data_IF_528417127985
#
_entry.id   IF_528417127985
#
_cell.length_a   1.000
_cell.length_b   1.000
_cell.length_c   1.000
_cell.angle_alpha   90.00
_cell.angle_beta   90.00
_cell.angle_gamma   90.00
#
_symmetry.space_group_name_H-M   'P 1'
#
loop_
_entity.id
_entity.type
_entity.pdbx_description
1 polymer ?
#
# COMPACT_ATOMS: atom_id res chain seq x y z
N UNK A 1 19.79 -8.65 -13.09
CA UNK A 1 18.81 -8.19 -11.49
C UNK A 1 19.37 -7.39 -11.05
N UNK A 2 20.83 -6.86 -10.38
CA UNK A 2 21.11 -5.38 -10.15
C UNK A 2 20.52 -4.19 -11.04
N UNK A 3 21.03 -4.43 -12.61
CA UNK A 3 20.43 -2.94 -13.03
C UNK A 3 19.18 -2.92 -13.16
N UNK A 4 17.98 -3.65 -13.40
CA UNK A 4 16.62 -3.47 -12.62
C UNK A 4 16.24 -3.01 -11.59
N UNK A 5 16.83 -3.42 -10.50
CA UNK A 5 16.61 -2.96 -9.39
C UNK A 5 17.03 -1.51 -9.34
N UNK A 6 18.44 -1.07 -10.06
CA UNK A 6 18.77 0.35 -9.82
C UNK A 6 17.82 1.26 -10.61
N UNK A 7 17.42 0.72 -11.53
CA UNK A 7 16.25 1.48 -12.30
C UNK A 7 14.90 1.68 -11.58
N UNK A 8 14.82 0.90 -10.92
CA UNK A 8 13.30 0.35 -10.02
C UNK A 8 13.53 1.95 -9.29
N UNK A 9 14.68 1.94 -8.24
CA UNK A 9 14.73 3.33 -7.61
C UNK A 9 15.29 4.57 -7.98
N UNK A 10 15.52 4.40 -9.23
CA UNK A 10 15.27 5.82 -10.08
C UNK A 10 13.89 6.14 -10.33
N UNK A 11 13.47 5.29 -10.51
CA UNK A 11 12.09 6.09 -10.95
C UNK A 11 11.14 6.43 -9.27
N UNK A 12 11.26 5.43 -8.65
CA UNK A 12 10.76 5.61 -7.23
C UNK A 12 11.17 6.98 -6.77
N UNK A 13 12.46 7.39 -7.08
CA UNK A 13 12.90 8.79 -6.58
C UNK A 13 12.45 9.90 -7.39
N UNK A 14 12.21 9.73 -8.76
CA UNK A 14 11.35 10.53 -9.93
C UNK A 14 10.21 10.66 -9.17
N UNK A 15 9.17 9.67 -8.94
CA UNK A 15 8.15 9.95 -7.98
C UNK A 15 8.06 11.02 -7.18
N UNK A 16 9.03 10.29 -5.78
CA UNK A 16 8.75 11.00 -4.59
C UNK A 16 9.32 12.33 -4.44
N UNK A 17 10.55 12.93 -5.08
CA UNK A 17 11.13 13.77 -4.85
C UNK A 17 10.30 15.39 -4.98
N UNK A 18 9.77 15.17 -6.43
CA UNK A 18 8.83 16.16 -6.80
C UNK A 18 7.74 16.57 -6.33
N UNK A 19 7.23 14.84 -5.63
CA UNK A 19 6.01 15.65 -4.63
C UNK A 19 6.49 15.66 -3.75
N UNK A 20 7.23 15.77 -2.71
CA UNK A 20 7.90 16.21 -1.51
C UNK A 20 8.10 17.91 -1.81
N UNK A 21 9.03 18.48 -2.65
CA UNK A 21 9.79 19.76 -2.64
C UNK A 21 8.28 19.97 -3.22
N UNK A 22 7.14 19.91 -4.07
CA UNK A 22 6.50 20.43 -4.39
C UNK A 22 5.18 20.89 -3.09
N UNK A 23 5.09 19.87 -2.38
CA UNK A 23 4.12 19.95 -1.22
C UNK A 23 4.53 20.68 -0.37
N UNK A 24 6.15 20.54 0.41
CA UNK A 24 6.82 21.36 1.29
C UNK A 24 6.65 22.92 0.78
N UNK A 25 6.69 23.70 -0.60
CA UNK A 25 6.70 24.42 -1.43
C UNK A 25 5.01 25.38 -1.11
N UNK A 26 4.30 24.24 -1.15
CA UNK A 26 3.13 24.41 -1.02
C UNK A 26 2.23 24.73 0.35
N UNK A 27 2.84 23.71 1.09
CA UNK A 27 2.52 24.09 2.34
C UNK A 27 2.94 24.00 3.96
N UNK A 28 4.50 24.66 3.50
CA UNK A 28 5.65 25.22 4.30
C UNK A 28 6.02 24.05 5.84
N UNK A 29 5.85 24.50 6.56
CA UNK A 29 6.28 23.94 8.03
C UNK A 29 4.81 23.20 8.64
N UNK A 30 4.07 23.47 8.40
CA UNK A 30 2.65 23.72 8.54
C UNK A 30 1.80 22.11 8.23
N UNK A 31 2.28 21.22 7.41
CA UNK A 31 1.95 19.93 6.62
C UNK A 31 1.18 19.10 7.81
N UNK A 32 0.10 18.84 8.45
CA UNK A 32 -0.43 17.20 8.87
C UNK A 32 0.26 16.34 8.10
N UNK A 33 0.06 15.10 9.44
CA UNK A 33 0.90 13.99 8.76
C UNK A 33 0.09 13.41 7.32
N UNK A 34 -1.13 13.34 7.40
CA UNK A 34 -2.18 13.45 5.83
C UNK A 34 -2.02 14.95 5.44
N UNK A 35 -1.36 15.19 4.00
CA UNK A 35 -1.69 16.21 3.51
C UNK A 35 -2.97 16.12 2.89
N UNK A 36 -4.06 15.04 2.58
CA UNK A 36 -5.30 15.40 2.27
C UNK A 36 -5.96 16.17 3.53
N UNK A 37 -5.96 16.46 4.63
CA UNK A 37 -6.46 16.95 5.70
C UNK A 37 -5.77 18.11 5.61
N UNK A 38 -4.84 18.45 5.32
CA UNK A 38 -3.98 19.98 5.25
C UNK A 38 -4.56 20.55 3.82
N UNK A 39 -5.24 20.22 3.07
CA UNK A 39 -6.17 20.55 1.63
C UNK A 39 -7.44 21.39 2.49
N UNK A 40 -7.29 22.65 2.68
CA UNK A 40 -8.36 23.35 2.83
C UNK A 40 -9.26 23.33 2.00
N UNK A 41 -9.54 23.65 0.54
CA UNK A 41 -10.48 23.77 -0.68
C UNK A 41 -9.89 23.44 -2.17
N UNK A 42 -10.61 22.64 -3.00
CA UNK A 42 -12.50 22.34 -2.74
C UNK A 42 -12.32 21.12 -2.30
N UNK A 43 -13.42 20.79 -1.16
CA UNK A 43 -13.84 19.67 -1.04
C UNK A 43 -14.22 18.52 -2.37
N UNK A 44 -14.49 18.55 -3.43
CA UNK A 44 -14.96 17.75 -4.25
C UNK A 44 -12.91 16.87 -4.49
N UNK A 45 -12.03 17.44 -5.06
CA UNK A 45 -10.82 16.86 -4.57
C UNK A 45 -10.26 16.11 -3.68
N UNK A 46 -10.48 16.56 -2.27
CA UNK A 46 -10.31 15.54 -1.19
C UNK A 46 -11.05 14.32 -0.77
N UNK A 47 -12.12 14.51 -2.01
CA UNK A 47 -12.80 13.04 -1.46
C UNK A 47 -12.49 12.19 -3.01
N UNK A 48 -12.35 12.58 -4.09
CA UNK A 48 -12.03 12.20 -4.90
C UNK A 48 -10.39 11.23 -4.64
N UNK A 49 -9.59 11.90 -3.96
CA UNK A 49 -8.54 11.49 -3.72
C UNK A 49 -8.25 10.49 -2.51
N UNK A 50 -9.69 10.52 -1.64
CA UNK A 50 -9.76 9.85 -0.56
C UNK A 50 -10.37 8.64 -1.53
N UNK A 51 -11.41 8.57 -2.19
CA UNK A 51 -11.56 7.45 -2.96
C UNK A 51 -10.84 6.70 -4.03
N UNK A 52 -9.68 6.98 -4.55
CA UNK A 52 -8.54 6.59 -4.95
C UNK A 52 -8.00 6.27 -4.48
N UNK A 53 -7.48 6.26 -3.00
CA UNK A 53 -6.64 5.83 -2.18
C UNK A 53 -7.52 4.27 -1.55
N UNK A 54 -8.82 4.64 -0.98
CA UNK A 54 -9.91 2.89 -0.57
C UNK A 54 -9.65 2.28 -1.98
N UNK A 55 -9.76 2.35 -3.03
CA UNK A 55 -9.78 1.82 -4.37
C UNK A 55 -8.44 1.28 -4.58
N UNK A 56 -7.43 1.25 -4.08
CA UNK A 56 -6.03 0.94 -4.62
C UNK A 56 -5.87 0.45 -3.43
N UNK A 57 -5.64 1.16 -2.43
CA UNK A 57 -5.61 -0.37 -0.48
C UNK A 57 -6.84 -1.96 -0.93
N UNK A 58 -7.95 -1.23 -1.25
CA UNK A 58 -8.56 -2.39 -1.33
C UNK A 58 -7.76 -3.52 -2.22
N UNK A 59 -7.45 -3.07 -3.59
CA UNK A 59 -6.92 -4.29 -4.67
C UNK A 59 -5.21 -4.43 -4.28
N UNK A 60 -4.66 -3.31 -3.74
CA UNK A 60 -3.30 -4.09 -2.90
C UNK A 60 -3.21 -5.13 -1.91
N UNK A 61 -4.41 -4.87 -1.29
CA UNK A 61 -4.74 -6.06 0.06
C UNK A 61 -5.17 -7.23 -0.70
N UNK A 62 -5.86 -7.36 -1.84
CA UNK A 62 -6.35 -8.90 -2.06
C UNK A 62 -4.80 -9.37 -2.48
N UNK A 63 -4.18 -8.50 -3.14
CA UNK A 63 -3.07 -9.32 -4.03
C UNK A 63 -1.86 -9.68 -2.64
N UNK A 64 -1.62 -9.22 -1.59
CA UNK A 64 -0.65 -8.61 -0.97
C UNK A 64 -0.99 -9.88 0.63
N UNK A 65 -2.53 -10.28 0.36
CA UNK A 65 -3.01 -10.93 1.76
C UNK A 65 -2.32 -12.59 0.89
N UNK A 66 -2.79 -12.88 -0.52
CA UNK A 66 -2.22 -14.02 -0.47
C UNK A 66 -1.22 -15.31 -0.40
N UNK A 67 0.20 -14.58 -1.04
CA UNK A 67 1.25 -14.80 -0.91
C UNK A 67 1.88 -15.17 0.81
N UNK A 68 1.13 -14.01 1.72
CA UNK A 68 1.45 -13.98 3.46
C UNK A 68 0.61 -14.91 4.33
N UNK A 69 -0.64 -15.55 3.67
CA UNK A 69 -1.22 -16.07 3.96
C UNK A 69 -0.34 -17.93 3.75
N UNK A 70 -0.22 -17.92 2.42
CA UNK A 70 0.48 -19.16 2.18
C UNK A 70 1.72 -19.38 3.06
N UNK A 71 2.56 -18.10 3.03
CA UNK A 71 3.66 -18.63 3.95
C UNK A 71 3.30 -18.85 5.74
N UNK A 72 2.49 -18.27 5.76
CA UNK A 72 1.81 -18.68 7.34
C UNK A 72 1.75 -19.93 7.37
N UNK A 73 0.79 -20.51 6.51
CA UNK A 73 0.21 -22.07 6.61
C UNK A 73 1.25 -22.88 6.34
N UNK A 74 2.61 -22.52 5.50
CA UNK A 74 3.83 -23.60 5.37
C UNK A 74 4.22 -23.60 6.56
N UNK A 75 4.13 -22.62 7.02
CA UNK A 75 5.09 -22.52 8.60
C UNK A 75 3.94 -23.57 9.08
N UNK A 76 3.15 -23.21 9.88
CA UNK A 76 2.39 -23.94 10.66
C UNK A 76 1.96 -25.12 10.17
N UNK A 77 2.27 -25.67 9.05
CA UNK A 77 1.88 -26.97 8.65
C UNK A 77 3.24 -28.10 8.49
N UNK A 78 4.47 -27.28 8.16
CA UNK A 78 5.82 -27.74 8.07
C UNK A 78 6.50 -27.45 9.35
N UNK A 79 6.28 -26.63 10.46
CA UNK A 79 7.46 -26.65 11.34
C UNK A 79 6.62 -26.77 12.78
N UNK A 80 5.21 -26.66 12.67
CA UNK A 80 4.42 -26.62 13.92
C UNK A 80 3.28 -28.07 13.98
N UNK A 81 3.86 -28.58 12.52
CA UNK A 81 2.76 -29.98 12.66
C UNK A 81 1.21 -29.79 12.94
N UNK A 82 0.50 -28.24 12.68
CA UNK A 82 -0.92 -28.20 12.43
C UNK A 82 -1.51 -28.68 11.64
N UNK A 83 -2.73 -29.21 11.50
CA UNK A 83 -3.70 -30.04 10.66
C UNK A 83 -3.92 -28.47 9.37
N UNK A 84 -3.60 -29.54 7.90
CA UNK A 84 -4.36 -28.00 6.98
C UNK A 84 -5.79 -27.79 7.56
N UNK A 85 -5.92 -26.29 7.75
CA UNK A 85 -7.24 -26.10 8.02
C UNK A 85 -7.93 -25.27 6.61
N UNK A 86 -9.23 -25.92 6.27
CA UNK A 86 -10.03 -24.92 5.21
C UNK A 86 -10.48 -23.74 5.61
N UNK A 87 -9.52 -22.92 6.50
CA UNK A 87 -10.06 -21.47 6.91
C UNK A 87 -8.98 -20.95 5.84
N UNK A 88 -8.26 -21.52 5.48
CA UNK A 88 -7.47 -20.04 4.65
C UNK A 88 -8.23 -20.13 2.94
N UNK A 89 -8.91 -21.55 2.64
CA UNK A 89 -9.35 -21.32 0.95
C UNK A 89 -10.90 -19.93 1.28
N UNK A 90 -11.86 -20.06 2.32
CA UNK A 90 -12.37 -19.03 2.94
C UNK A 90 -12.17 -17.60 3.18
N UNK A 91 -10.48 -17.24 3.66
CA UNK A 91 -10.19 -15.95 3.41
C UNK A 91 -9.66 -15.92 2.22
N UNK A 92 -9.20 -16.67 1.46
CA UNK A 92 -8.69 -16.70 -0.35
C UNK A 92 -10.01 -16.09 -1.09
N UNK A 93 -11.39 -16.43 -0.55
CA UNK A 93 -12.48 -16.43 -1.25
C UNK A 93 -12.78 -14.93 -0.75
N UNK A 94 -13.02 -14.99 0.53
CA UNK A 94 -13.81 -13.33 0.57
C UNK A 94 -13.20 -12.17 1.09
N UNK A 95 -11.62 -12.40 0.77
CA UNK A 95 -10.57 -11.07 0.86
C UNK A 95 -11.17 -10.46 -0.66
#
# INVERSE_FOLDING_TARGET
>A
MWRGVVVAYIVVAICYFPVALIGYWMFGNEVDSDILISLEKPAWLIAMANLFVVVHVIGSYQIYAMPVFDMIETVMVKKLNFEPSRMLYIIYVLG
#
